data_IF_317137689383
#
_entry.id   IF_317137689383
#
_cell.length_a   1.000
_cell.length_b   1.000
_cell.length_c   1.000
_cell.angle_alpha   90.00
_cell.angle_beta   90.00
_cell.angle_gamma   90.00
#
_symmetry.space_group_name_H-M   'P 1'
#
loop_
_entity.id
_entity.type
_entity.pdbx_description
1 polymer ?
#
# COMPACT_ATOMS: atom_id res chain seq x y z
N UNK A 1 -10.44 0.03 28.78
CA UNK A 1 -10.67 1.48 27.90
C UNK A 1 -8.94 1.33 27.58
N UNK A 2 -8.42 2.50 26.98
CA UNK A 2 -7.34 2.45 26.37
C UNK A 2 -6.05 2.70 27.43
N UNK A 3 -6.23 3.42 28.39
CA UNK A 3 -5.49 3.37 29.99
C UNK A 3 -5.56 1.60 30.10
N UNK A 4 -6.14 0.87 30.47
CA UNK A 4 -6.09 -0.45 31.01
C UNK A 4 -5.85 -1.23 29.54
N UNK A 5 -5.61 -1.48 28.36
CA UNK A 5 -5.28 -2.12 27.62
C UNK A 5 -3.71 -1.79 27.65
N UNK A 6 -3.40 -0.52 27.56
CA UNK A 6 -1.76 0.00 27.66
C UNK A 6 -1.36 -0.63 29.00
N UNK A 7 -1.90 -0.48 30.42
CA UNK A 7 -1.22 -1.18 31.84
C UNK A 7 -0.62 -2.61 31.07
N UNK A 8 -1.83 -3.61 30.31
CA UNK A 8 -1.92 -4.81 30.38
C UNK A 8 -0.65 -5.16 29.29
N UNK A 9 -0.97 -4.38 28.23
CA UNK A 9 0.32 -4.76 27.36
C UNK A 9 1.90 -4.33 27.88
N UNK A 10 1.89 -3.40 28.64
CA UNK A 10 3.39 -3.25 29.50
C UNK A 10 3.56 -4.05 29.84
N UNK A 11 2.57 -4.41 31.13
CA UNK A 11 2.67 -5.71 31.77
C UNK A 11 3.36 -7.33 31.35
N UNK A 12 2.84 -7.08 30.11
CA UNK A 12 2.81 -8.25 29.14
C UNK A 12 1.41 -9.48 29.56
N UNK A 13 0.89 -9.06 30.30
CA UNK A 13 -0.19 -9.63 30.35
C UNK A 13 -1.17 -10.36 28.96
N UNK A 14 -0.93 -9.24 28.12
CA UNK A 14 -1.28 -9.26 26.30
C UNK A 14 -0.23 -9.10 25.44
N UNK A 15 -0.40 -9.85 24.65
CA UNK A 15 0.51 -9.41 23.49
C UNK A 15 -0.02 -8.18 22.29
N UNK A 16 -1.31 -8.30 22.09
CA UNK A 16 -1.47 -7.14 21.35
C UNK A 16 -2.84 -6.11 21.68
N UNK A 17 -3.38 -4.87 20.85
CA UNK A 17 -4.10 -4.51 21.38
C UNK A 17 -4.84 -4.08 20.03
N UNK A 18 -6.27 -4.72 19.85
CA UNK A 18 -7.10 -3.86 18.52
C UNK A 18 -7.84 -2.97 19.07
N UNK A 19 -6.89 -1.31 18.86
CA UNK A 19 -7.84 -0.13 18.58
C UNK A 19 -7.85 0.70 17.70
N UNK A 20 -8.49 2.04 18.05
CA UNK A 20 -8.42 3.21 16.60
C UNK A 20 -6.58 3.61 16.69
N UNK A 21 -6.52 3.59 15.06
CA UNK A 21 -5.08 4.55 15.14
C UNK A 21 -5.13 5.68 15.73
N UNK A 22 -3.79 5.61 16.42
CA UNK A 22 -3.26 7.25 16.92
C UNK A 22 -2.11 7.26 17.67
N UNK A 23 -1.45 8.21 17.57
CA UNK A 23 -0.12 8.34 17.59
C UNK A 23 0.09 8.19 19.41
N UNK A 24 -0.63 8.02 20.28
CA UNK A 24 -0.52 7.74 21.68
C UNK A 24 0.48 6.39 21.80
N UNK A 25 -0.35 5.48 20.53
CA UNK A 25 0.53 4.53 20.94
C UNK A 25 1.86 4.40 20.89
N UNK A 26 2.31 5.10 19.88
CA UNK A 26 3.82 5.22 19.44
C UNK A 26 4.65 5.90 20.85
N UNK A 27 4.11 6.78 21.70
CA UNK A 27 4.46 7.56 22.75
C UNK A 27 4.64 5.94 24.23
N UNK A 28 4.32 5.16 23.94
CA UNK A 28 4.13 3.93 24.72
C UNK A 28 4.75 2.71 24.18
N UNK A 29 5.80 3.18 23.05
CA UNK A 29 6.43 1.98 22.51
C UNK A 29 5.53 0.66 22.16
N UNK A 30 4.71 1.14 21.44
CA UNK A 30 3.68 0.31 20.40
C UNK A 30 3.76 0.76 19.19
N UNK A 31 4.02 -0.27 18.15
CA UNK A 31 3.85 0.07 16.65
C UNK A 31 2.33 -0.79 16.08
N UNK A 32 1.86 -0.05 15.26
CA UNK A 32 0.86 -0.44 14.43
C UNK A 32 1.03 -2.17 13.62
N UNK A 33 0.52 -3.46 13.64
CA UNK A 33 1.07 -4.49 12.73
C UNK A 33 -0.06 -4.65 11.90
N UNK A 34 -1.40 -4.72 12.32
CA UNK A 34 -1.75 -5.09 10.99
C UNK A 34 -3.45 -3.90 11.16
N UNK A 35 -3.69 -3.22 9.73
CA UNK A 35 -5.01 -2.31 10.12
C UNK A 35 -6.12 -3.53 9.50
N UNK A 36 -7.32 -3.70 10.47
CA UNK A 36 -7.89 -4.81 10.21
C UNK A 36 -9.69 -3.63 9.79
N UNK A 37 -9.45 -2.21 9.69
CA UNK A 37 -10.41 -2.07 8.94
C UNK A 37 -10.50 -0.29 9.31
N UNK A 38 -11.54 0.21 8.40
CA UNK A 38 -11.37 1.68 8.59
C UNK A 38 -12.55 2.43 9.26
N UNK A 39 -13.24 3.64 9.15
CA UNK A 39 -14.39 3.43 10.19
C UNK A 39 -13.97 5.49 9.24
N UNK A 40 -15.46 6.00 8.70
CA UNK A 40 -15.23 7.04 8.39
C UNK A 40 -15.81 8.06 9.29
N UNK A 41 -15.09 9.67 9.40
CA UNK A 41 -15.46 10.74 10.05
C UNK A 41 -16.19 11.31 9.11
N UNK A 42 -17.24 11.62 9.96
CA UNK A 42 -18.09 12.93 9.51
C UNK A 42 -17.95 13.90 10.22
N UNK A 43 -18.53 14.82 10.10
CA UNK A 43 -18.86 16.52 10.59
C UNK A 43 -20.48 16.23 11.23
N UNK A 44 -20.64 16.46 12.18
CA UNK A 44 -21.71 16.71 12.76
C UNK A 44 -22.67 17.78 12.65
N UNK A 45 -23.39 18.21 12.46
CA UNK A 45 -24.03 19.79 12.01
C UNK A 45 -25.65 19.63 12.39
N UNK A 46 -26.04 20.95 12.72
CA UNK A 46 -27.16 20.89 13.66
C UNK A 46 -28.26 21.30 12.31
N UNK A 47 -29.23 19.90 12.51
CA UNK A 47 -30.32 20.01 11.34
C UNK A 47 -31.02 21.12 10.98
N UNK A 48 -31.03 22.10 11.89
CA UNK A 48 -31.09 23.72 11.84
C UNK A 48 -30.47 24.59 10.62
N UNK A 49 -28.97 24.18 10.61
CA UNK A 49 -27.95 24.70 9.96
C UNK A 49 -27.89 24.14 8.23
N UNK A 50 -28.30 24.04 7.51
CA UNK A 50 -28.61 23.68 6.31
C UNK A 50 -27.49 24.80 5.70
N UNK A 51 -27.92 25.71 5.83
CA UNK A 51 -26.97 26.96 5.47
C UNK A 51 -25.23 26.62 5.51
N UNK A 52 -24.64 26.00 7.01
CA UNK A 52 -23.27 25.70 7.24
C UNK A 52 -22.90 24.14 5.90
N UNK A 53 -24.10 23.53 5.94
CA UNK A 53 -24.19 22.40 5.72
C UNK A 53 -23.50 22.38 3.70
N UNK A 54 -24.29 23.29 3.51
CA UNK A 54 -24.01 22.99 1.89
C UNK A 54 -22.61 24.36 1.68
N UNK A 55 -22.32 25.06 2.39
CA UNK A 55 -21.16 25.73 2.86
C UNK A 55 -20.09 25.03 2.85
N UNK A 56 -20.05 24.19 3.88
CA UNK A 56 -18.80 23.28 4.10
C UNK A 56 -18.90 21.94 2.30
N UNK A 57 -19.79 21.45 2.40
CA UNK A 57 -20.01 20.30 1.48
C UNK A 57 -19.43 21.06 0.04
N UNK A 58 -19.57 22.41 -0.06
CA UNK A 58 -18.68 23.18 -1.05
C UNK A 58 -17.09 23.53 -1.03
N UNK A 59 -17.00 23.77 0.17
CA UNK A 59 -15.63 23.96 0.70
C UNK A 59 -14.66 22.38 0.65
N UNK A 60 -15.51 21.46 0.98
CA UNK A 60 -15.25 20.08 0.86
C UNK A 60 -14.37 19.56 -0.76
N UNK A 61 -15.60 20.03 -1.63
CA UNK A 61 -15.32 19.75 -3.47
C UNK A 61 -14.36 20.61 -3.43
N UNK A 62 -14.41 21.82 -3.45
CA UNK A 62 -13.28 22.84 -3.78
C UNK A 62 -11.97 22.30 -3.49
N UNK A 63 -11.84 22.14 -2.31
CA UNK A 63 -10.52 21.51 -1.62
C UNK A 63 -10.34 20.05 -2.18
N UNK A 64 -10.46 19.30 -2.14
CA UNK A 64 -10.38 18.05 -3.42
C UNK A 64 -9.79 18.35 -4.49
N UNK A 65 -10.71 19.67 -5.23
CA UNK A 65 -10.21 19.75 -6.91
C UNK A 65 -9.19 20.70 -6.84
N UNK A 66 -9.11 21.20 -5.63
CA UNK A 66 -8.04 22.12 -5.83
C UNK A 66 -6.64 21.58 -5.15
N UNK A 67 -6.70 20.67 -4.69
CA UNK A 67 -5.88 19.81 -3.61
C UNK A 67 -6.50 18.31 -2.92
N UNK A 68 -6.14 17.44 -4.51
CA UNK A 68 -6.56 16.03 -4.48
C UNK A 68 -5.89 15.30 -3.33
N UNK A 69 -4.55 15.43 -2.99
CA UNK A 69 -3.49 14.82 -1.90
C UNK A 69 -4.09 15.24 -0.99
N UNK A 70 -4.55 16.22 -0.41
CA UNK A 70 -4.58 17.07 0.76
C UNK A 70 -5.10 16.39 1.83
N UNK A 71 -6.09 14.92 1.74
CA UNK A 71 -6.75 14.07 2.76
C UNK A 71 -5.66 13.70 3.01
N UNK A 72 -4.42 12.82 2.66
CA UNK A 72 -3.47 11.66 2.47
C UNK A 72 -2.04 12.79 2.91
N UNK A 73 -2.33 13.79 2.73
CA UNK A 73 -1.07 14.91 3.85
C UNK A 73 -1.42 14.70 4.91
N UNK A 74 -3.00 15.28 5.56
CA UNK A 74 -2.97 15.24 6.52
C UNK A 74 -2.58 13.95 7.76
N UNK A 75 -3.60 13.21 6.60
CA UNK A 75 -3.32 11.89 7.09
C UNK A 75 -1.56 11.68 7.51
N UNK A 76 -1.16 11.41 6.98
CA UNK A 76 0.71 11.08 6.73
C UNK A 76 1.03 11.92 8.08
N UNK A 77 0.80 13.27 8.08
CA UNK A 77 0.96 13.92 8.82
C UNK A 77 0.52 13.93 10.52
N UNK A 78 -0.60 13.35 10.61
CA UNK A 78 -1.30 13.38 12.04
C UNK A 78 -1.45 12.17 12.53
N UNK A 79 -2.21 11.45 11.52
CA UNK A 79 -2.41 9.84 11.33
C UNK A 79 -1.36 8.63 11.33
N UNK A 80 -0.32 8.97 11.09
CA UNK A 80 0.12 7.91 10.11
C UNK A 80 1.41 8.00 11.43
N UNK A 81 0.77 7.11 12.29
CA UNK A 81 2.03 6.68 13.56
C UNK A 81 2.20 5.36 13.21
N UNK A 82 3.90 5.64 11.97
CA UNK A 82 4.43 4.80 11.77
C UNK A 82 3.87 3.17 11.41
N UNK A 83 2.80 3.08 10.56
CA UNK A 83 2.39 1.55 10.03
C UNK A 83 3.65 1.70 9.32
N UNK A 84 4.56 0.80 9.76
CA UNK A 84 5.36 -0.08 9.05
C UNK A 84 4.89 -1.27 8.98
N UNK A 85 4.61 -1.48 8.01
CA UNK A 85 3.82 -3.01 7.73
C UNK A 85 5.25 -4.40 8.36
N UNK A 86 5.00 -5.08 9.10
CA UNK A 86 5.86 -6.34 9.28
C UNK A 86 5.19 -7.32 9.22
N UNK A 87 5.94 -8.56 8.07
CA UNK A 87 5.74 -9.90 7.58
C UNK A 87 5.85 -10.88 9.01
N UNK A 88 4.54 -11.33 9.07
CA UNK A 88 4.57 -12.73 9.65
C UNK A 88 5.70 -13.57 9.63
N UNK A 89 5.94 -14.92 10.41
CA UNK A 89 7.09 -15.72 10.36
C UNK A 89 7.00 -16.41 9.41
N UNK A 90 5.59 -16.77 9.19
CA UNK A 90 5.27 -17.54 7.81
C UNK A 90 5.64 -16.60 6.28
N UNK A 91 4.96 -15.42 6.48
CA UNK A 91 5.67 -14.55 5.23
C UNK A 91 7.35 -14.56 5.56
N UNK A 92 7.92 -14.16 6.06
CA UNK A 92 9.42 -14.15 6.14
C UNK A 92 10.13 -15.74 5.67
N UNK A 93 9.59 -16.66 6.08
CA UNK A 93 9.85 -17.89 5.63
C UNK A 93 9.64 -18.12 4.06
N UNK A 94 8.40 -17.86 3.69
CA UNK A 94 8.02 -17.99 2.47
C UNK A 94 9.05 -17.10 1.54
N UNK A 95 9.31 -15.60 1.89
CA UNK A 95 10.11 -14.61 1.25
C UNK A 95 11.95 -15.31 0.55
N UNK A 96 12.15 -15.94 2.19
CA UNK A 96 13.27 -16.31 2.35
C UNK A 96 13.59 -17.53 1.13
N UNK A 97 12.60 -18.29 1.25
CA UNK A 97 12.46 -19.67 0.50
C UNK A 97 12.45 -18.92 -1.42
N UNK A 98 11.44 -18.21 -1.67
CA UNK A 98 10.94 -17.91 -2.76
C UNK A 98 12.67 -17.32 -3.52
N UNK A 99 13.21 -16.27 -2.47
CA UNK A 99 14.41 -15.78 -2.80
C UNK A 99 13.57 -14.11 -3.67
N UNK A 100 14.35 -14.27 -4.55
CA UNK A 100 13.56 -12.56 -5.52
C UNK A 100 12.14 -13.12 -6.25
N UNK A 101 11.38 -11.77 -6.01
CA UNK A 101 10.16 -11.82 -6.34
C UNK A 101 10.30 -11.02 -7.99
N UNK A 102 9.73 -12.08 -8.81
CA UNK A 102 10.75 -11.92 -10.62
C UNK A 102 8.74 -10.83 -11.08
N UNK A 103 9.31 -9.55 -11.47
CA UNK A 103 8.35 -9.22 -11.98
C UNK A 103 7.95 -8.89 -13.43
N UNK A 104 7.25 -9.11 -13.92
CA UNK A 104 7.71 -9.08 -15.81
C UNK A 104 6.92 -7.37 -16.17
N UNK A 105 7.13 -6.94 -16.96
CA UNK A 105 6.65 -5.91 -17.20
C UNK A 105 7.22 -5.54 -18.71
N UNK A 106 6.48 -4.86 -19.67
CA UNK A 106 6.52 -4.37 -20.83
C UNK A 106 7.68 -3.28 -20.99
N UNK A 107 8.59 -3.87 -21.89
CA UNK A 107 9.87 -3.28 -22.70
C UNK A 107 9.62 -1.55 -22.65
N UNK A 108 8.44 -1.45 -23.66
CA UNK A 108 8.22 -0.18 -24.12
C UNK A 108 6.83 0.38 -23.79
N UNK A 109 6.66 0.19 -22.77
CA UNK A 109 5.13 0.94 -22.10
C UNK A 109 5.81 2.55 -21.58
N UNK A 110 5.55 3.86 -22.52
CA UNK A 110 5.83 4.73 -22.17
C UNK A 110 5.45 5.29 -21.02
N UNK A 111 6.48 5.97 -19.87
CA UNK A 111 6.30 6.57 -18.62
C UNK A 111 6.35 5.41 -17.30
N UNK A 112 5.52 4.47 -17.51
CA UNK A 112 5.14 2.96 -17.02
C UNK A 112 6.70 2.27 -16.60
N UNK A 113 7.20 1.68 -17.52
CA UNK A 113 8.00 1.24 -17.67
C UNK A 113 9.26 1.19 -18.89
N UNK A 114 10.43 1.47 -18.91
CA UNK A 114 10.99 1.95 -20.33
C UNK A 114 12.42 1.42 -20.38
N UNK A 115 13.03 0.74 -21.00
CA UNK A 115 13.94 -0.39 -20.89
C UNK A 115 15.10 0.55 -21.73
N UNK A 116 16.00 1.19 -21.14
CA UNK A 116 17.09 1.95 -21.87
C UNK A 116 18.56 0.86 -22.44
N UNK A 117 18.24 0.58 -23.28
CA UNK A 117 19.75 -0.41 -24.24
C UNK A 117 21.23 -0.19 -23.73
N UNK A 118 20.99 1.44 -23.73
CA UNK A 118 22.55 2.33 -23.56
C UNK A 118 23.14 2.04 -22.63
N UNK A 119 21.92 2.13 -21.77
CA UNK A 119 22.58 2.26 -19.60
C UNK A 119 22.57 0.36 -19.45
N UNK A 120 21.51 -0.24 -20.12
CA UNK A 120 20.49 -1.47 -19.40
C UNK A 120 19.61 -0.67 -17.89
N UNK A 121 19.53 -0.01 -17.97
CA UNK A 121 18.73 1.19 -17.22
C UNK A 121 16.79 0.71 -17.70
N UNK A 122 16.11 0.04 -16.69
CA UNK A 122 14.90 0.40 -16.78
C UNK A 122 14.35 1.92 -15.91
N UNK A 123 13.98 2.65 -16.49
CA UNK A 123 13.58 4.07 -15.94
C UNK A 123 11.76 4.04 -16.07
N UNK A 124 11.18 4.90 -15.24
CA UNK A 124 9.42 4.93 -15.23
C UNK A 124 9.01 4.33 -13.61
N UNK A 125 7.84 4.49 -13.67
CA UNK A 125 7.11 4.59 -12.36
C UNK A 125 7.29 3.28 -11.61
N UNK A 126 7.93 2.10 -12.29
CA UNK A 126 8.12 1.28 -12.22
C UNK A 126 9.07 0.96 -10.71
N UNK A 127 10.34 1.87 -11.25
CA UNK A 127 11.55 1.77 -10.22
C UNK A 127 10.79 2.37 -9.02
N UNK A 128 10.00 3.15 -8.67
CA UNK A 128 9.45 3.92 -7.73
C UNK A 128 8.72 2.79 -6.49
N UNK A 129 7.86 2.47 -7.38
CA UNK A 129 7.43 1.39 -6.60
C UNK A 129 8.10 0.14 -6.33
N UNK A 130 9.01 -0.28 -7.27
CA UNK A 130 10.00 -0.85 -6.19
C UNK A 130 10.57 -0.69 -4.99
N UNK A 131 11.28 0.20 -5.27
CA UNK A 131 12.02 1.00 -4.15
C UNK A 131 10.86 0.87 -2.83
N UNK A 132 9.80 2.29 -3.39
CA UNK A 132 8.81 2.05 -2.39
C UNK A 132 8.66 0.50 -1.53
N UNK A 133 7.92 -0.43 -2.52
CA UNK A 133 7.61 -1.97 -2.06
C UNK A 133 9.12 -2.71 -1.00
N UNK A 134 10.26 -1.81 -1.51
CA UNK A 134 11.46 -2.76 -0.83
C UNK A 134 11.63 -2.14 0.64
N UNK A 135 11.38 -1.30 0.39
CA UNK A 135 11.71 0.13 2.06
C UNK A 135 10.40 0.26 3.02
N UNK A 136 9.30 -0.13 2.57
CA UNK A 136 7.79 -0.34 3.01
C UNK A 136 8.08 -1.45 4.18
N UNK A 137 8.48 -2.46 4.51
CA UNK A 137 8.50 -3.80 5.73
C UNK A 137 9.59 -3.54 6.45
N UNK A 138 9.45 -3.35 7.62
CA UNK A 138 10.80 -3.37 8.63
C UNK A 138 11.47 -4.09 8.60
N UNK A 139 10.55 -5.37 8.80
CA UNK A 139 11.45 -6.93 9.33
C UNK A 139 12.05 -7.33 8.21
N UNK A 140 11.78 -7.45 7.07
CA UNK A 140 12.42 -7.99 6.32
C UNK A 140 12.62 -7.28 4.85
N UNK A 141 13.94 -7.52 4.12
CA UNK A 141 14.10 -7.27 2.77
C UNK A 141 13.67 -7.78 1.77
N UNK A 142 12.65 -7.02 0.68
CA UNK A 142 12.12 -7.85 -0.40
C UNK A 142 12.95 -7.06 -1.64
N UNK A 143 13.71 -8.56 -1.70
CA UNK A 143 14.41 -8.47 -3.24
C UNK A 143 13.79 -8.89 -4.15
N UNK A 144 14.26 -8.18 -5.57
CA UNK A 144 13.05 -7.88 -6.94
C UNK A 144 14.07 -7.92 -8.01
N UNK A 145 13.43 -9.12 -8.92
CA UNK A 145 14.24 -8.99 -10.06
C UNK A 145 13.39 -8.76 -11.20
N UNK A 146 13.75 -8.23 -12.32
CA UNK A 146 12.77 -7.47 -13.60
C UNK A 146 12.88 -8.55 -14.95
N UNK A 147 11.88 -8.83 -15.57
CA UNK A 147 11.76 -9.64 -16.67
C UNK A 147 11.19 -8.84 -17.92
N UNK A 148 11.74 -8.37 -18.54
CA UNK A 148 10.78 -7.40 -19.50
C UNK A 148 10.27 -8.80 -20.74
N UNK A 149 9.03 -7.88 -21.32
CA UNK A 149 8.77 -8.49 -22.25
C UNK A 149 8.29 -7.92 -23.50
N UNK A 150 8.16 -7.91 -24.83
CA UNK A 150 7.61 -6.99 -25.63
C UNK A 150 6.23 -7.42 -25.91
N UNK A 151 5.65 -8.21 -25.81
CA UNK A 151 3.89 -7.75 -25.42
C UNK A 151 3.38 -8.45 -24.14
N UNK A 152 1.82 -8.38 -24.34
CA UNK A 152 1.33 -8.41 -22.93
C UNK A 152 1.13 -9.64 -22.67
N UNK A 153 0.64 -10.82 -23.88
CA UNK A 153 0.75 -11.86 -24.42
C UNK A 153 1.79 -13.07 -23.68
N UNK A 154 2.97 -12.60 -24.08
CA UNK A 154 3.94 -13.04 -23.73
C UNK A 154 4.25 -13.33 -21.86
N UNK A 155 3.85 -11.89 -21.57
CA UNK A 155 3.77 -11.41 -20.34
C UNK A 155 3.07 -12.54 -19.12
N UNK A 156 1.77 -12.27 -19.57
CA UNK A 156 0.33 -13.58 -19.16
C UNK A 156 0.90 -14.90 -19.25
N UNK A 157 1.70 -15.23 -20.48
CA UNK A 157 1.71 -17.16 -20.46
C UNK A 157 3.23 -16.93 -19.16
N UNK A 158 3.74 -15.88 -19.03
CA UNK A 158 5.12 -16.39 -18.56
C UNK A 158 4.75 -16.10 -16.74
N UNK A 159 3.90 -15.23 -16.46
CA UNK A 159 2.96 -15.73 -15.34
C UNK A 159 2.05 -17.27 -15.34
N UNK A 160 1.17 -17.55 -15.93
CA UNK A 160 1.13 -18.74 -16.44
C UNK A 160 1.76 -20.00 -16.06
N UNK A 161 2.75 -19.82 -16.81
CA UNK A 161 4.20 -20.77 -16.68
C UNK A 161 4.52 -20.86 -15.10
N UNK A 162 4.56 -19.74 -14.33
CA UNK A 162 5.34 -19.77 -12.74
C UNK A 162 6.45 -18.65 -13.24
N UNK A 163 7.09 -18.36 -14.81
CA UNK A 163 8.33 -17.76 -15.01
C UNK A 163 9.13 -16.54 -14.14
N UNK A 164 7.46 -15.64 -13.86
CA UNK A 164 7.33 -14.76 -13.23
C UNK A 164 6.39 -14.46 -12.12
N UNK A 165 6.62 -13.72 -11.16
CA UNK A 165 5.94 -14.50 -9.63
C UNK A 165 4.52 -13.11 -9.83
N UNK A 166 4.39 -11.87 -10.69
CA UNK A 166 3.53 -10.47 -10.89
C UNK A 166 3.82 -10.11 -12.62
N UNK A 167 3.10 -9.34 -12.81
CA UNK A 167 2.63 -8.44 -13.82
C UNK A 167 2.66 -6.83 -13.40
N UNK A 168 3.41 -5.89 -13.84
CA UNK A 168 3.52 -4.89 -13.53
C UNK A 168 3.45 -4.01 -14.99
N UNK A 169 2.68 -3.23 -15.29
CA UNK A 169 1.32 -2.94 -15.11
C UNK A 169 0.64 -3.55 -15.75
N UNK A 170 -1.08 -4.42 -14.58
CA UNK A 170 -1.85 -5.07 -15.27
C UNK A 170 -2.95 -4.11 -15.59
N UNK A 171 -4.15 -4.00 -16.90
CA UNK A 171 -4.87 -2.51 -16.92
C UNK A 171 -6.19 -3.58 -16.12
N UNK A 172 -6.26 -2.85 -15.35
CA UNK A 172 -7.89 -3.16 -14.17
C UNK A 172 -8.38 -3.63 -15.16
N UNK A 173 -8.95 -4.63 -15.88
CA UNK A 173 -10.17 -5.17 -16.27
C UNK A 173 -10.40 -6.61 -15.72
N UNK A 174 -11.04 -6.61 -14.59
CA UNK A 174 -11.80 -7.95 -14.49
C UNK A 174 -11.97 -8.94 -14.95
N UNK A 175 -12.10 -8.75 -16.60
CA UNK A 175 -12.64 -9.83 -16.93
C UNK A 175 -11.51 -10.60 -17.57
N UNK A 176 -10.58 -10.02 -18.02
CA UNK A 176 -9.15 -9.97 -18.05
C UNK A 176 -9.01 -10.94 -17.08
N UNK A 177 -8.62 -10.56 -16.09
CA UNK A 177 -8.31 -11.18 -15.00
C UNK A 177 -9.04 -12.51 -14.42
N UNK A 178 -9.90 -12.53 -14.43
CA UNK A 178 -10.84 -13.59 -14.43
C UNK A 178 -10.73 -14.95 -15.58
N UNK A 179 -10.83 -13.90 -16.50
CA UNK A 179 -10.60 -15.20 -17.80
C UNK A 179 -9.40 -15.96 -18.06
N UNK A 180 -7.97 -15.20 -17.04
CA UNK A 180 -6.98 -15.67 -16.70
C UNK A 180 -6.88 -16.14 -15.70
N UNK A 181 -7.71 -16.42 -14.79
CA UNK A 181 -7.54 -17.19 -13.40
C UNK A 181 -6.61 -16.24 -12.58
N UNK A 182 -6.38 -14.90 -12.61
CA UNK A 182 -5.88 -14.02 -11.98
C UNK A 182 -6.42 -12.97 -10.90
N UNK A 183 -5.81 -13.09 -10.05
CA UNK A 183 -6.25 -12.23 -8.91
C UNK A 183 -5.99 -10.81 -8.79
#
# INVERSE_FOLDING_TARGET
SFEQGKQQAQGREIDCVISTETPAWVEYGMSAIAQTGGSDIYFAISRTRQDLKEELDHAMRKMEFDKPFYADELYQRYLSASYTPVLSSEEQDWVTQHGDIRIGFLTSDAGISTYVPESGQLVGVINDYITFASDSISNQKLDFSLVGYDSMEEEIQALKDGQIDLIFHFAQNPYVAEENNFD
#
